data_IF_881934319409
#
_entry.id   IF_881934319409
#
_cell.length_a   1.000
_cell.length_b   1.000
_cell.length_c   1.000
_cell.angle_alpha   90.00
_cell.angle_beta   90.00
_cell.angle_gamma   90.00
#
_symmetry.space_group_name_H-M   'P 1'
#
loop_
_entity.id
_entity.type
_entity.pdbx_description
1 polymer ?
#
# COMPACT_ATOMS: atom_id res chain seq x y z
N UNK A 1 8.87 2.86 -7.61
CA UNK A 1 8.82 4.51 -7.61
C UNK A 1 10.33 4.86 -6.95
N UNK A 2 10.40 6.16 -6.62
CA UNK A 2 11.72 6.78 -6.45
C UNK A 2 12.07 6.49 -5.00
N UNK A 3 12.75 5.39 -4.30
CA UNK A 3 12.76 5.41 -3.21
C UNK A 3 13.87 6.01 -2.03
N UNK A 4 15.04 6.65 -2.61
CA UNK A 4 16.43 7.05 -2.57
C UNK A 4 16.53 8.84 -2.95
N UNK A 5 15.56 9.03 -3.72
CA UNK A 5 15.18 10.46 -4.60
C UNK A 5 16.41 10.92 -5.23
N UNK A 6 17.00 9.92 -6.13
CA UNK A 6 17.96 9.73 -7.27
C UNK A 6 17.03 9.96 -8.93
N UNK A 7 16.15 10.24 -9.05
CA UNK A 7 15.27 10.32 -10.12
C UNK A 7 15.23 9.05 -10.82
N UNK A 8 15.48 7.95 -10.45
CA UNK A 8 15.51 6.75 -11.18
C UNK A 8 14.37 6.12 -10.00
N UNK A 9 13.45 5.02 -11.02
CA UNK A 9 12.05 4.28 -9.84
C UNK A 9 12.88 2.83 -9.46
N UNK A 10 12.73 2.81 -8.81
CA UNK A 10 12.98 1.56 -7.93
C UNK A 10 12.24 0.79 -7.22
N UNK A 11 12.21 -0.74 -7.04
CA UNK A 11 11.48 -1.63 -6.44
C UNK A 11 11.74 -2.25 -4.93
N UNK A 12 10.67 -2.00 -4.25
CA UNK A 12 10.29 -2.59 -3.02
C UNK A 12 9.30 -3.57 -2.80
N UNK A 13 9.73 -4.79 -2.29
CA UNK A 13 9.22 -6.20 -3.00
C UNK A 13 9.01 -7.21 -1.56
N UNK A 14 7.37 -7.19 -1.27
CA UNK A 14 7.28 -8.20 -0.28
C UNK A 14 7.58 -9.51 -0.19
N UNK A 15 7.94 -10.03 0.84
CA UNK A 15 8.25 -11.32 0.51
C UNK A 15 7.26 -12.42 1.26
N UNK A 16 7.16 -13.77 1.11
CA UNK A 16 6.54 -14.84 1.92
C UNK A 16 6.40 -15.01 3.00
N UNK A 17 8.21 -14.62 3.82
CA UNK A 17 8.21 -14.73 5.24
C UNK A 17 8.18 -13.37 5.84
N UNK A 18 7.45 -12.88 5.25
CA UNK A 18 7.13 -10.92 6.14
C UNK A 18 7.86 -9.98 5.85
N UNK A 19 9.50 -10.44 5.12
CA UNK A 19 10.54 -9.27 5.22
C UNK A 19 10.03 -8.25 3.55
N UNK A 20 10.95 -7.63 3.73
CA UNK A 20 10.50 -6.73 2.66
C UNK A 20 12.23 -6.47 2.51
N UNK A 21 12.12 -6.60 1.04
CA UNK A 21 13.45 -6.38 -0.36
C UNK A 21 13.47 -5.17 -0.42
N UNK A 22 14.68 -4.49 -0.84
CA UNK A 22 15.18 -3.31 -1.75
C UNK A 22 16.02 -3.68 -3.34
N UNK A 23 15.14 -3.16 -4.18
CA UNK A 23 16.45 -3.15 -5.62
C UNK A 23 16.10 -1.87 -5.61
N UNK A 24 17.36 -1.01 -5.77
CA UNK A 24 17.76 0.09 -6.18
C UNK A 24 18.01 -0.01 -7.88
N UNK A 25 17.26 0.99 -8.96
CA UNK A 25 17.63 1.21 -10.31
C UNK A 25 18.87 1.78 -10.07
N UNK A 26 19.87 1.18 -10.96
CA UNK A 26 21.31 2.05 -10.94
C UNK A 26 21.39 2.00 -12.92
N UNK A 27 20.34 2.14 -13.39
CA UNK A 27 20.09 2.39 -15.00
C UNK A 27 20.05 3.31 -15.60
N UNK A 28 18.87 4.16 -16.24
CA UNK A 28 18.53 5.27 -16.53
C UNK A 28 16.97 5.18 -16.85
N UNK A 29 16.48 5.83 -17.02
CA UNK A 29 14.94 6.56 -17.17
C UNK A 29 14.92 5.81 -18.47
N UNK A 30 13.75 5.29 -18.43
CA UNK A 30 13.34 4.19 -19.40
C UNK A 30 14.49 2.66 -20.03
N UNK A 31 15.22 2.31 -19.12
CA UNK A 31 16.20 1.37 -19.32
C UNK A 31 16.67 1.33 -17.63
N UNK A 32 15.46 0.14 -17.03
CA UNK A 32 16.07 0.20 -15.82
C UNK A 32 17.07 -1.16 -15.67
N UNK A 33 18.22 -0.92 -14.70
CA UNK A 33 19.09 -2.11 -14.55
C UNK A 33 18.85 -1.97 -12.65
N UNK A 34 18.32 -3.28 -12.82
CA UNK A 34 18.41 -3.18 -10.95
C UNK A 34 19.41 -4.06 -9.97
N UNK A 35 19.79 -3.57 -8.83
CA UNK A 35 20.88 -4.24 -7.84
C UNK A 35 20.51 -4.24 -6.69
N UNK A 36 20.42 -5.62 -5.92
CA UNK A 36 19.91 -5.79 -5.03
C UNK A 36 20.73 -5.21 -3.62
N UNK A 37 19.39 -4.52 -2.90
CA UNK A 37 20.48 -3.63 -1.75
C UNK A 37 20.99 -4.55 -0.57
N UNK A 38 19.30 -4.51 -0.18
CA UNK A 38 19.10 -5.95 1.43
C UNK A 38 18.08 -5.69 1.53
N UNK A 39 17.88 -5.85 2.58
CA UNK A 39 16.21 -6.14 3.34
C UNK A 39 16.13 -4.40 3.90
N UNK A 40 14.91 -4.23 3.56
CA UNK A 40 14.26 -2.26 4.30
C UNK A 40 14.57 -2.94 5.83
N UNK A 41 15.09 -1.73 6.92
CA UNK A 41 15.15 -1.85 7.97
C UNK A 41 14.11 -0.31 7.83
N UNK A 42 13.73 -0.74 9.74
CA UNK A 42 12.86 0.27 10.47
C UNK A 42 13.40 -0.25 11.96
N UNK A 43 13.61 0.92 12.32
CA UNK A 43 14.14 1.32 14.08
C UNK A 43 15.49 0.42 13.93
N UNK A 44 15.97 0.27 13.52
CA UNK A 44 17.45 -0.77 13.06
C UNK A 44 17.34 -1.43 12.69
N UNK A 45 16.50 -2.48 12.47
CA UNK A 45 16.01 -3.78 12.21
C UNK A 45 15.01 -4.07 11.30
N UNK A 46 15.77 -5.49 10.73
CA UNK A 46 15.09 -5.98 9.45
C UNK A 46 13.69 -5.89 9.53
N UNK A 47 12.57 -5.08 8.41
CA UNK A 47 10.93 -5.66 8.47
C UNK A 47 10.76 -7.12 8.33
N UNK A 48 10.03 -7.06 9.63
CA UNK A 48 9.15 -8.65 9.44
C UNK A 48 7.95 -8.37 10.19
N UNK A 49 7.05 -8.73 9.36
CA UNK A 49 5.52 -8.22 9.65
C UNK A 49 4.98 -9.83 9.99
N UNK A 50 5.74 -10.90 10.04
CA UNK A 50 5.23 -12.49 9.70
C UNK A 50 5.12 -13.01 8.75
N UNK A 51 4.25 -12.96 7.99
CA UNK A 51 3.74 -13.85 6.63
C UNK A 51 3.57 -13.16 5.91
N UNK A 52 3.30 -13.20 4.21
CA UNK A 52 2.84 -12.39 3.22
C UNK A 52 3.12 -11.13 3.19
N UNK A 53 3.99 -10.21 3.22
CA UNK A 53 4.54 -8.74 3.55
C UNK A 53 3.99 -8.34 1.77
N UNK A 54 3.35 -7.09 1.92
CA UNK A 54 2.62 -6.20 0.91
C UNK A 54 2.90 -5.39 1.06
N UNK A 55 3.91 -4.44 0.58
CA UNK A 55 4.89 -2.96 0.54
C UNK A 55 3.61 -2.22 -0.06
N UNK A 56 3.25 -0.46 0.47
CA UNK A 56 2.72 0.14 0.03
C UNK A 56 3.54 1.26 0.25
N UNK A 57 3.59 2.24 -0.72
CA UNK A 57 4.18 3.41 -0.59
C UNK A 57 3.67 5.01 -0.72
N UNK A 58 3.45 5.78 0.35
CA UNK A 58 2.80 6.93 0.17
C UNK A 58 2.93 8.00 1.15
N UNK A 59 3.38 9.21 0.92
CA UNK A 59 3.59 10.53 2.13
C UNK A 59 2.05 10.35 3.02
N UNK A 60 2.30 9.26 3.88
CA UNK A 60 0.81 8.82 4.62
C UNK A 60 0.71 10.14 5.61
N UNK A 61 1.65 10.95 5.84
CA UNK A 61 1.37 12.23 7.11
C UNK A 61 1.66 13.43 6.28
N UNK A 62 2.01 13.65 5.07
CA UNK A 62 2.32 14.67 4.08
C UNK A 62 3.47 15.52 4.59
N UNK A 63 4.02 15.07 5.16
CA UNK A 63 5.25 15.91 5.38
C UNK A 63 6.39 15.86 4.76
N UNK A 64 6.05 15.38 3.11
CA UNK A 64 6.73 15.22 2.32
C UNK A 64 8.02 14.01 1.89
N UNK A 65 8.16 13.28 2.70
CA UNK A 65 8.92 11.95 2.58
C UNK A 65 7.96 10.70 2.82
N UNK A 66 8.35 9.81 1.90
CA UNK A 66 7.94 8.30 1.92
C UNK A 66 8.10 7.73 2.67
N UNK A 67 6.61 7.37 3.38
CA UNK A 67 6.32 6.44 4.33
C UNK A 67 6.08 4.90 3.93
N UNK A 68 6.16 4.14 4.91
CA UNK A 68 5.93 2.41 4.44
C UNK A 68 4.79 2.06 4.69
N UNK A 69 3.89 1.37 4.46
CA UNK A 69 3.04 0.81 4.74
C UNK A 69 2.83 -0.87 4.45
N UNK A 70 2.83 -2.00 4.99
CA UNK A 70 2.76 -2.93 4.51
C UNK A 70 1.81 -3.64 5.13
N UNK A 71 1.33 -4.67 4.28
CA UNK A 71 0.46 -5.43 4.58
C UNK A 71 0.52 -6.98 4.89
N UNK A 72 -0.15 -7.46 5.49
CA UNK A 72 0.13 -8.75 6.40
C UNK A 72 -0.81 -9.89 6.04
N UNK A 73 -0.21 -11.50 6.66
CA UNK A 73 -1.04 -12.27 6.70
C UNK A 73 -2.53 -12.00 7.43
N UNK A 74 -2.02 -11.82 8.84
CA UNK A 74 -3.89 -11.77 9.81
C UNK A 74 -4.53 -10.81 9.42
N UNK A 75 -3.57 -9.81 8.23
CA UNK A 75 -4.97 -8.69 8.05
C UNK A 75 -4.96 -7.43 7.66
N UNK A 76 -4.21 -7.08 8.65
CA UNK A 76 -3.66 -6.15 9.54
C UNK A 76 -2.61 -5.07 8.64
N UNK A 77 -2.40 -3.87 8.98
CA UNK A 77 -1.55 -3.14 8.55
C UNK A 77 -0.56 -2.32 9.38
N UNK A 78 1.01 -2.75 8.69
CA UNK A 78 1.81 -1.66 9.81
C UNK A 78 2.31 -1.12 9.09
N UNK A 79 2.53 0.62 9.69
CA UNK A 79 2.82 1.60 9.56
C UNK A 79 4.58 1.81 9.93
N UNK A 80 5.12 2.45 8.68
CA UNK A 80 6.86 2.80 9.46
C UNK A 80 6.93 4.11 8.67
N UNK A 81 6.92 5.03 9.48
CA UNK A 81 7.10 6.39 8.97
C UNK A 81 8.26 6.62 8.96
N UNK A 82 8.83 7.16 7.84
CA UNK A 82 10.22 7.87 7.33
C UNK A 82 10.17 9.24 8.23
N UNK A 83 11.52 9.31 9.13
CA UNK A 83 11.94 9.97 9.84
C UNK A 83 13.61 10.70 9.34
N UNK A 84 13.67 10.06 8.09
CA UNK A 84 14.85 10.83 7.53
C UNK A 84 15.24 11.79 6.52
N UNK A 85 15.01 11.44 5.49
CA UNK A 85 15.14 12.44 4.11
C UNK A 85 14.87 11.91 3.01
N UNK A 86 14.86 12.80 1.64
CA UNK A 86 13.93 12.05 0.74
C UNK A 86 14.76 11.53 -0.43
N UNK A 87 16.07 11.30 0.08
CA UNK A 87 17.56 10.66 -0.28
C UNK A 87 17.81 9.37 0.61
N UNK A 88 17.65 9.84 2.05
CA UNK A 88 18.32 8.95 2.47
C UNK A 88 16.97 8.35 3.30
N UNK A 89 15.79 7.63 2.92
CA UNK A 89 14.69 7.04 3.96
C UNK A 89 15.68 6.53 5.40
N UNK A 90 14.85 6.82 6.21
CA UNK A 90 14.69 6.45 7.87
C UNK A 90 13.79 5.73 8.61
N UNK A 91 13.23 4.31 8.32
CA UNK A 91 11.79 4.12 8.86
C UNK A 91 11.86 4.18 10.48
N UNK A 92 11.06 4.71 11.14
CA UNK A 92 10.94 4.59 12.72
C UNK A 92 10.53 3.16 12.82
N UNK A 93 10.54 2.43 14.01
CA UNK A 93 9.68 1.32 14.07
C UNK A 93 8.50 1.28 14.50
N UNK A 94 7.74 0.27 13.56
CA UNK A 94 6.56 -0.24 13.25
C UNK A 94 4.85 0.23 14.13
N UNK A 95 3.60 0.59 13.79
CA UNK A 95 2.74 0.72 14.50
C UNK A 95 1.43 0.18 13.67
N UNK A 96 0.68 -0.02 14.29
CA UNK A 96 -0.38 -0.45 13.06
C UNK A 96 -1.38 0.44 12.80
N UNK A 97 -2.01 0.48 11.84
CA UNK A 97 -2.63 1.65 11.25
C UNK A 97 -4.26 0.71 11.86
N UNK A 98 -4.60 2.18 12.29
CA UNK A 98 -5.42 2.22 13.19
C UNK A 98 -7.04 2.80 12.56
N UNK A 99 -7.94 2.42 13.26
CA UNK A 99 -9.87 2.73 13.34
C UNK A 99 -9.24 4.08 14.39
N UNK A 100 -9.88 4.76 13.75
CA UNK A 100 -10.87 6.28 14.82
C UNK A 100 -11.13 5.78 16.39
N UNK A 101 -11.42 4.36 16.30
CA UNK A 101 -12.14 3.94 17.48
C UNK A 101 -10.69 3.42 18.34
N UNK A 102 -9.91 3.06 17.47
CA UNK A 102 -8.80 2.43 18.62
C UNK A 102 -8.11 1.29 17.87
N UNK A 103 -9.17 0.84 17.37
CA UNK A 103 -8.91 -0.49 17.44
C UNK A 103 -8.03 -0.80 15.95
N UNK A 104 -6.91 -1.99 15.51
CA UNK A 104 -5.95 -2.06 14.57
C UNK A 104 -7.17 -2.40 12.95
N UNK A 105 -6.90 -2.05 12.09
CA UNK A 105 -7.36 -2.13 11.15
C UNK A 105 -7.28 -3.88 10.88
N UNK A 106 -8.48 -4.52 10.87
CA UNK A 106 -8.26 -5.75 9.83
C UNK A 106 -9.12 -6.28 8.62
N UNK A 107 -8.81 -6.18 7.79
CA UNK A 107 -8.75 -6.82 6.43
C UNK A 107 -9.77 -7.88 6.17
N UNK A 108 -9.57 -8.87 7.14
CA UNK A 108 -9.42 -10.42 6.60
C UNK A 108 -8.19 -10.89 7.12
N UNK A 109 -8.37 -12.04 5.39
CA UNK A 109 -7.02 -12.67 5.71
C UNK A 109 -5.79 -11.82 4.24
N UNK A 110 -4.44 -11.36 4.88
CA UNK A 110 -3.09 -11.16 3.77
C UNK A 110 -3.97 -9.74 3.34
N UNK A 111 -4.02 -8.92 4.32
CA UNK A 111 -4.30 -7.50 3.85
C UNK A 111 -2.95 -7.37 2.36
N UNK A 112 -3.36 -6.17 1.66
CA UNK A 112 -2.94 -5.37 0.01
C UNK A 112 -3.46 -4.52 0.26
N UNK A 113 -2.59 -3.03 0.94
CA UNK A 113 -2.93 -1.89 1.28
C UNK A 113 -2.82 -1.07 -0.11
N UNK A 114 -3.63 0.05 -0.29
CA UNK A 114 -3.59 1.62 -0.96
C UNK A 114 -3.95 2.21 -0.43
N UNK A 115 -3.20 3.97 -0.75
CA UNK A 115 -3.97 4.72 -0.34
C UNK A 115 -4.18 5.60 -1.58
N UNK A 116 -5.45 5.98 -1.07
CA UNK A 116 -6.30 6.86 -2.62
C UNK A 116 -7.19 8.08 -2.20
N UNK A 117 -7.08 8.93 -2.79
CA UNK A 117 -8.99 9.35 -2.40
C UNK A 117 -9.80 8.76 -3.31
N UNK A 118 -11.05 8.25 -2.73
CA UNK A 118 -11.39 6.85 -3.38
C UNK A 118 -12.58 7.77 -3.79
N UNK A 119 -13.27 8.76 -2.56
CA UNK A 119 -15.16 8.86 -2.61
C UNK A 119 -14.74 10.28 -3.43
N UNK A 120 -13.72 10.96 -3.93
CA UNK A 120 -13.25 12.56 -4.43
C UNK A 120 -13.87 13.65 -3.61
N UNK A 121 -13.54 13.45 -2.15
CA UNK A 121 -13.53 14.35 -0.90
C UNK A 121 -12.07 15.33 -1.00
N UNK A 122 -11.27 14.70 -1.35
CA UNK A 122 -9.84 15.59 -1.62
C UNK A 122 -9.04 15.05 -0.11
N UNK A 123 -9.68 14.02 0.65
CA UNK A 123 -8.74 13.15 1.84
C UNK A 123 -8.55 11.87 0.97
N UNK A 124 -7.45 11.56 1.17
CA UNK A 124 -7.12 9.86 1.32
C UNK A 124 -7.45 9.29 2.36
N UNK A 125 -7.86 8.21 1.28
CA UNK A 125 -8.39 7.07 2.00
C UNK A 125 -7.25 5.82 1.95
N UNK A 126 -7.47 4.58 2.70
CA UNK A 126 -7.35 3.43 2.64
C UNK A 126 -8.13 2.00 2.05
N UNK A 127 -8.10 1.91 0.89
CA UNK A 127 -8.52 0.53 0.65
C UNK A 127 -7.61 -0.59 0.74
N UNK A 128 -7.81 -1.82 0.80
CA UNK A 128 -6.89 -2.71 1.25
C UNK A 128 -7.81 -4.14 0.60
N UNK A 129 -6.75 -5.00 -0.32
CA UNK A 129 -7.66 -6.14 -0.78
C UNK A 129 -7.25 -7.13 0.31
N UNK A 130 -8.24 -8.12 -0.38
CA UNK A 130 -8.10 -9.53 0.92
C UNK A 130 -7.90 -10.44 0.01
N UNK A 131 -7.50 -12.04 0.50
CA UNK A 131 -7.15 -12.85 0.03
C UNK A 131 -8.16 -13.79 -0.94
N UNK A 132 -9.55 -13.74 -0.70
CA UNK A 132 -10.62 -14.24 -1.22
C UNK A 132 -10.96 -13.97 -2.41
N UNK A 133 -10.88 -11.91 -2.80
CA UNK A 133 -10.99 -11.50 -3.77
C UNK A 133 -11.83 -10.09 -3.00
N UNK A 134 -11.91 -9.81 -2.13
CA UNK A 134 -12.82 -8.70 -1.57
C UNK A 134 -11.81 -7.79 -1.11
N UNK A 135 -12.44 -6.52 -1.21
CA UNK A 135 -11.83 -5.01 -0.91
C UNK A 135 -12.46 -4.30 -0.50
N UNK A 136 -12.02 -4.10 0.73
CA UNK A 136 -12.23 -2.76 2.01
C UNK A 136 -11.81 -1.61 1.60
N UNK A 137 -12.87 -1.02 1.61
CA UNK A 137 -12.36 0.92 1.90
C UNK A 137 -12.61 1.37 3.26
N UNK A 138 -11.86 1.85 3.57
CA UNK A 138 -11.55 2.72 4.52
C UNK A 138 -11.70 4.53 4.71
N UNK A 139 -13.10 4.80 4.61
CA UNK A 139 -13.09 6.64 4.79
C UNK A 139 -11.70 6.92 6.06
N UNK A 140 -11.17 7.86 5.31
CA UNK A 140 -9.94 9.05 6.13
C UNK A 140 -11.23 10.32 6.67
N UNK A 141 -11.80 10.46 7.91
CA UNK A 141 -12.65 11.81 8.43
C UNK A 141 -11.40 12.60 9.29
N UNK A 142 -10.55 12.45 8.66
CA UNK A 142 -9.45 13.25 9.62
C UNK A 142 -8.49 13.97 8.58
N UNK A 143 -7.60 14.49 8.72
CA UNK A 143 -6.81 15.13 7.97
C UNK A 143 -5.85 13.91 6.84
N UNK A 144 -5.46 14.51 5.19
CA UNK A 144 -4.17 14.13 5.13
C UNK A 144 -2.56 13.74 5.42
N UNK A 145 -2.77 14.77 6.24
CA UNK A 145 -1.55 14.91 7.73
C UNK A 145 -1.71 13.47 9.14
N UNK A 146 -2.75 13.85 8.90
CA UNK A 146 -3.40 12.93 10.22
C UNK A 146 -4.63 11.93 9.88
N UNK A 147 -4.42 11.26 9.34
CA UNK A 147 -5.50 10.14 9.02
C UNK A 147 -6.36 9.72 10.17
N UNK A 148 -7.46 9.36 9.72
CA UNK A 148 -8.67 8.78 10.93
C UNK A 148 -9.79 7.90 10.05
N UNK A 149 -9.04 6.78 10.15
CA UNK A 149 -9.55 5.84 9.29
C UNK A 149 -11.11 5.31 10.30
N UNK A 150 -12.24 5.18 9.65
CA UNK A 150 -13.31 5.01 9.68
C UNK A 150 -13.40 3.36 9.62
N UNK A 151 -14.48 2.15 9.85
CA UNK A 151 -14.84 0.90 10.14
C UNK A 151 -14.76 0.37 8.43
N UNK A 152 -14.30 -0.38 7.96
CA UNK A 152 -14.11 -0.87 6.51
C UNK A 152 -15.34 -1.13 6.18
N UNK A 153 -15.88 -0.83 4.88
CA UNK A 153 -16.82 -1.41 3.99
C UNK A 153 -16.31 -2.05 3.11
N UNK A 154 -17.02 -3.41 2.66
CA UNK A 154 -16.60 -4.08 1.57
C UNK A 154 -17.08 -2.87 0.64
N UNK A 155 -16.50 -2.97 -0.60
CA UNK A 155 -17.10 -1.93 -1.97
C UNK A 155 -17.66 -3.10 -2.75
N UNK A 156 -18.89 -2.94 -3.68
CA UNK A 156 -19.31 -3.27 -3.94
C UNK A 156 -19.85 -2.81 -5.63
N UNK A 157 -20.33 -3.52 -6.12
CA UNK A 157 -19.99 -3.42 -7.72
C UNK A 157 -22.05 -4.01 -8.13
N UNK A 158 -22.85 -2.79 -7.93
CA UNK A 158 -24.07 -2.56 -7.84
C UNK A 158 -24.48 -2.87 -6.38
N UNK A 159 -25.75 -4.43 -6.30
CA UNK A 159 -26.28 -4.78 -5.56
C UNK A 159 -24.84 -6.05 -4.77
N UNK A 160 -23.81 -6.44 -5.44
CA UNK A 160 -23.11 -7.10 -5.09
C UNK A 160 -21.86 -6.95 -4.66
N UNK A 161 -20.79 -7.68 -3.93
CA UNK A 161 -19.62 -7.14 -3.52
C UNK A 161 -18.93 -7.42 -4.50
N UNK A 162 -17.68 -6.16 -4.59
CA UNK A 162 -16.70 -6.33 -5.03
C UNK A 162 -15.46 -7.01 -5.22
N UNK A 163 -15.79 -8.59 -5.97
CA UNK A 163 -15.08 -9.76 -6.06
C UNK A 163 -14.09 -9.76 -7.01
N UNK A 164 -12.63 -10.01 -7.04
CA UNK A 164 -11.64 -10.52 -7.39
C UNK A 164 -11.23 -12.03 -7.37
N UNK A 165 -10.09 -12.42 -8.52
CA UNK A 165 -9.86 -13.88 -8.35
C UNK A 165 -8.72 -13.60 -7.24
N UNK A 166 -8.45 -13.25 -6.00
CA UNK A 166 -8.16 -13.86 -4.90
C UNK A 166 -6.96 -12.74 -4.78
N UNK A 167 -6.95 -11.99 -3.64
CA UNK A 167 -5.38 -11.52 -3.42
C UNK A 167 -4.94 -10.35 -4.39
N UNK A 168 -6.26 -9.24 -4.31
CA UNK A 168 -6.42 -8.04 -5.22
C UNK A 168 -5.01 -7.70 -4.81
N UNK A 169 -4.10 -6.68 -5.28
CA UNK A 169 -2.81 -5.91 -5.38
C UNK A 169 -4.01 -4.42 -5.93
N UNK A 170 -4.59 -4.05 -5.34
CA UNK A 170 -5.23 -2.87 -6.61
C UNK A 170 -4.42 -1.78 -6.57
N UNK A 171 -4.33 -1.62 -7.68
CA UNK A 171 -3.37 -0.39 -8.26
C UNK A 171 -4.84 0.46 -8.69
N UNK A 172 -5.50 1.43 -8.14
CA UNK A 172 -6.08 2.26 -8.47
C UNK A 172 -5.49 3.43 -9.37
N UNK A 173 -5.94 3.44 -10.43
CA UNK A 173 -5.27 4.19 -12.13
C UNK A 173 -6.61 4.81 -12.62
N UNK A 174 -6.26 5.93 -13.09
CA UNK A 174 -7.22 6.75 -14.06
C UNK A 174 -6.58 6.44 -15.22
N UNK A 175 -7.09 5.23 -15.84
CA UNK A 175 -6.41 4.38 -17.43
C UNK A 175 -7.33 5.08 -18.11
N UNK A 176 -8.20 5.56 -18.41
CA UNK A 176 -8.79 6.39 -19.81
C UNK A 176 -9.14 7.55 -19.23
N UNK A 177 -8.06 8.13 -18.61
CA UNK A 177 -7.78 9.63 -18.63
C UNK A 177 -9.25 10.65 -18.39
N UNK A 178 -10.73 10.03 -17.86
CA UNK A 178 -11.76 10.86 -18.15
C UNK A 178 -11.91 11.46 -16.64
N UNK A 179 -10.93 11.62 -15.63
CA UNK A 179 -10.96 11.92 -14.28
C UNK A 179 -11.78 11.23 -13.07
N UNK A 180 -11.86 10.32 -13.40
CA UNK A 180 -12.57 8.33 -12.35
C UNK A 180 -11.35 7.95 -12.36
N UNK A 181 -11.45 6.78 -11.64
CA UNK A 181 -10.31 6.25 -10.99
C UNK A 181 -10.75 5.14 -11.09
N UNK A 182 -9.98 4.22 -12.30
CA UNK A 182 -9.85 2.91 -12.90
C UNK A 182 -9.64 1.69 -11.44
N UNK A 183 -10.17 1.01 -11.76
CA UNK A 183 -9.54 -0.17 -10.43
C UNK A 183 -8.77 -1.76 -11.47
N UNK A 184 -7.69 -1.33 -11.13
CA UNK A 184 -6.89 -2.50 -11.42
C UNK A 184 -6.70 -3.32 -10.58
N UNK A 185 -7.02 -5.01 -10.50
CA UNK A 185 -6.81 -5.85 -9.41
C UNK A 185 -6.04 -6.97 -10.21
N UNK A 186 -4.87 -6.88 -9.66
CA UNK A 186 -4.18 -8.59 -10.36
C UNK A 186 -4.44 -9.45 -9.12
N UNK A 187 -4.75 -10.83 -9.81
CA UNK A 187 -5.70 -11.79 -9.30
C UNK A 187 -4.37 -12.94 -9.36
N UNK A 188 -4.54 -14.26 -8.11
CA UNK A 188 -4.03 -15.59 -8.41
C UNK A 188 -4.18 -15.99 -10.01
N UNK A 189 -5.24 -15.68 -10.41
CA UNK A 189 -5.39 -16.42 -11.52
C UNK A 189 -5.06 -15.91 -12.88
N UNK A 190 -3.83 -14.82 -12.89
CA UNK A 190 -3.80 -13.87 -13.85
C UNK A 190 -4.57 -13.43 -14.19
N UNK A 191 -5.94 -12.89 -13.89
CA UNK A 191 -7.09 -12.11 -14.64
C UNK A 191 -6.69 -10.95 -14.23
N UNK A 192 -6.84 -9.59 -14.95
CA UNK A 192 -6.66 -8.58 -14.71
C UNK A 192 -8.69 -8.01 -15.25
N UNK A 193 -9.02 -7.50 -13.93
CA UNK A 193 -10.76 -7.18 -14.09
C UNK A 193 -10.83 -5.60 -13.92
N UNK A 194 -11.08 -5.55 -14.83
CA UNK A 194 -11.27 -3.58 -15.04
C UNK A 194 -12.92 -3.22 -14.48
N UNK A 195 -12.79 -2.40 -13.73
CA UNK A 195 -14.60 -1.93 -13.29
C UNK A 195 -14.28 -0.73 -14.01
N UNK A 196 -15.20 -0.13 -15.17
CA UNK A 196 -15.25 1.09 -15.32
C UNK A 196 -17.03 1.72 -14.74
#
# INVERSE_FOLDING_TARGET
MDWDGDGLKDLIVGEYNGQVRYYRNIGTVGNPQLTYIGLVQAGGVNIDVGDYSQPWIDDWNEDGLKDLLVGESDGVINLFINDGSPTNPALMTGSLVRLQTGGAIDVGYRSCPNVIDLDGDGLKDLISGEMYGGVKFYKNVGTNAIPLLQSGLSLTVGPNDLMTSGSPRTAPIDWDNDGDIDFVAGSYDALLQLFL
#
